data_IF_497396643414
#
_entry.id   IF_497396643414
#
_cell.length_a   1.000
_cell.length_b   1.000
_cell.length_c   1.000
_cell.angle_alpha   90.00
_cell.angle_beta   90.00
_cell.angle_gamma   90.00
#
_symmetry.space_group_name_H-M   'P 1'
#
loop_
_entity.id
_entity.type
_entity.pdbx_description
1 polymer ?
#
# COMPACT_ATOMS: atom_id res chain seq x y z
N UNK A 1 22.81 -8.85 11.08
CA UNK A 1 22.04 -9.96 10.93
C UNK A 1 20.58 -9.58 10.33
N UNK A 2 20.66 -10.01 9.32
CA UNK A 2 18.83 -9.68 8.41
C UNK A 2 18.17 -10.27 9.30
N UNK A 3 17.49 -9.56 10.10
CA UNK A 3 16.42 -9.74 11.18
C UNK A 3 15.32 -10.09 10.49
N UNK A 4 14.94 -11.61 9.93
CA UNK A 4 13.62 -11.90 9.10
C UNK A 4 12.66 -11.85 9.89
N UNK A 5 11.94 -10.80 8.89
CA UNK A 5 9.92 -10.31 9.55
C UNK A 5 9.02 -11.37 8.49
N UNK A 6 7.80 -11.42 8.85
CA UNK A 6 7.02 -12.22 7.87
C UNK A 6 5.67 -11.88 8.44
N UNK A 7 4.82 -13.10 8.03
CA UNK A 7 3.16 -12.81 8.62
C UNK A 7 2.72 -14.27 9.33
N UNK A 8 3.88 -14.89 9.42
CA UNK A 8 3.78 -16.33 10.43
C UNK A 8 3.87 -16.28 12.03
N UNK A 9 3.52 -17.52 12.53
CA UNK A 9 3.65 -17.48 13.99
C UNK A 9 4.77 -17.00 14.98
N UNK A 10 6.05 -16.92 14.16
CA UNK A 10 7.39 -16.85 14.57
C UNK A 10 7.83 -15.53 14.32
N UNK A 11 7.29 -14.72 12.89
CA UNK A 11 8.08 -13.65 12.92
C UNK A 11 6.93 -12.56 12.64
N UNK A 12 5.92 -12.98 12.78
CA UNK A 12 4.69 -12.38 12.47
C UNK A 12 4.79 -10.49 12.96
N UNK A 13 3.20 -9.52 12.76
CA UNK A 13 3.04 -8.50 13.76
C UNK A 13 3.42 -8.18 15.11
N UNK A 14 3.01 -9.09 15.67
CA UNK A 14 3.11 -9.35 16.95
C UNK A 14 4.43 -9.62 17.82
N UNK A 15 5.62 -9.84 16.57
CA UNK A 15 6.83 -10.40 17.07
C UNK A 15 7.73 -8.82 16.58
N UNK A 16 7.18 -8.20 15.92
CA UNK A 16 7.67 -7.11 14.68
C UNK A 16 8.66 -6.08 15.82
N UNK A 17 8.22 -5.96 16.93
CA UNK A 17 8.53 -4.70 18.13
C UNK A 17 10.06 -5.18 18.72
N UNK A 18 10.55 -6.56 18.42
CA UNK A 18 11.42 -6.98 19.05
C UNK A 18 12.77 -6.49 18.18
N UNK A 19 12.85 -6.77 16.77
CA UNK A 19 13.93 -6.03 16.05
C UNK A 19 13.14 -4.70 15.36
N UNK A 20 12.31 -4.26 15.71
CA UNK A 20 12.00 -3.07 14.60
C UNK A 20 11.13 -2.24 16.42
N UNK A 21 11.74 -1.62 16.84
CA UNK A 21 11.39 -1.03 18.26
C UNK A 21 10.20 0.06 17.43
N UNK A 22 10.37 0.81 16.42
CA UNK A 22 9.42 1.54 15.75
C UNK A 22 8.18 0.91 15.63
N UNK A 23 7.88 -0.44 15.80
CA UNK A 23 6.47 -1.12 16.07
C UNK A 23 5.92 -0.28 16.73
N UNK A 24 6.41 0.28 17.82
CA UNK A 24 5.45 0.44 19.33
C UNK A 24 5.43 1.77 19.06
N UNK A 25 5.73 2.66 18.26
CA UNK A 25 5.36 4.44 17.74
C UNK A 25 4.00 4.40 18.04
N UNK A 26 4.40 6.12 18.22
CA UNK A 26 3.21 6.73 18.18
C UNK A 26 2.34 7.00 17.17
N UNK A 27 2.62 6.86 16.29
CA UNK A 27 1.98 7.11 14.55
C UNK A 27 1.72 5.94 13.74
N UNK A 28 2.02 4.60 14.23
CA UNK A 28 2.25 3.59 13.83
C UNK A 28 0.43 3.54 12.98
N UNK A 29 0.53 2.65 12.02
CA UNK A 29 -0.11 2.30 10.81
C UNK A 29 -0.06 0.86 10.68
N UNK A 30 -1.07 0.25 9.91
CA UNK A 30 -2.32 0.89 9.38
C UNK A 30 -3.57 1.21 10.55
N UNK A 31 -4.78 1.83 10.79
CA UNK A 31 -5.49 2.21 11.71
C UNK A 31 -6.99 1.87 11.60
N UNK A 32 -7.90 1.34 12.34
CA UNK A 32 -9.40 1.47 12.19
C UNK A 32 -9.74 3.10 11.45
N UNK A 33 -10.68 3.51 10.69
CA UNK A 33 -11.17 4.50 10.41
C UNK A 33 -12.45 4.41 10.77
N UNK A 34 -13.09 5.29 11.48
CA UNK A 34 -14.23 5.58 12.01
C UNK A 34 -14.56 6.85 11.45
N UNK A 35 -15.54 7.03 10.50
CA UNK A 35 -15.95 7.94 9.39
C UNK A 35 -16.54 9.45 10.27
N UNK A 36 -17.64 8.49 11.41
CA UNK A 36 -17.95 9.45 12.17
C UNK A 36 -17.09 10.77 13.14
N UNK A 37 -16.14 10.33 13.37
CA UNK A 37 -14.83 10.38 14.61
C UNK A 37 -14.05 11.62 13.59
N UNK A 38 -14.08 11.47 12.07
CA UNK A 38 -13.24 12.00 11.18
C UNK A 38 -13.81 13.44 10.92
N UNK A 39 -12.86 14.20 11.17
CA UNK A 39 -13.09 15.84 11.04
C UNK A 39 -13.29 15.99 9.39
N UNK A 40 -13.96 16.67 9.01
CA UNK A 40 -14.11 17.27 7.42
C UNK A 40 -13.22 18.07 7.75
N UNK A 41 -12.24 18.52 7.06
CA UNK A 41 -11.21 19.65 7.10
C UNK A 41 -11.40 20.40 5.14
N UNK A 42 -12.03 21.61 5.27
CA UNK A 42 -12.22 22.36 4.15
C UNK A 42 -11.02 22.91 3.49
N UNK A 43 -10.00 23.15 4.59
CA UNK A 43 -8.25 23.25 3.46
C UNK A 43 -8.00 22.18 3.02
N UNK A 44 -8.46 21.20 2.75
CA UNK A 44 -7.90 19.62 2.04
C UNK A 44 -8.12 20.12 0.31
N UNK A 45 -7.29 19.86 -0.24
CA UNK A 45 -6.67 20.32 -1.73
C UNK A 45 -7.58 18.62 -2.37
N UNK A 46 -8.20 19.15 -3.92
CA UNK A 46 -8.21 17.36 -4.09
C UNK A 46 -6.74 17.39 -4.75
N UNK A 47 -6.81 16.09 -4.69
CA UNK A 47 -5.80 15.37 -5.44
C UNK A 47 -5.19 15.23 -6.62
N UNK A 48 -4.50 15.16 -7.24
CA UNK A 48 -3.72 15.47 -8.30
C UNK A 48 -2.67 14.52 -8.46
N UNK A 49 -2.95 13.43 -9.41
CA UNK A 49 -1.97 12.59 -9.80
C UNK A 49 -1.56 12.61 -11.21
N UNK A 50 -0.27 12.75 -11.72
CA UNK A 50 0.16 12.33 -13.20
C UNK A 50 1.16 11.40 -12.73
N UNK A 51 0.94 9.99 -13.98
CA UNK A 51 1.99 9.32 -14.11
C UNK A 51 2.05 8.94 -15.21
N UNK A 52 3.38 8.57 -16.10
CA UNK A 52 3.62 8.13 -16.67
C UNK A 52 3.40 6.76 -16.69
N UNK A 53 3.06 5.94 -18.18
CA UNK A 53 2.39 4.57 -17.86
C UNK A 53 3.94 3.99 -18.68
N UNK A 54 4.82 4.46 -19.37
CA UNK A 54 6.61 4.07 -19.44
C UNK A 54 7.13 4.15 -18.49
N UNK A 55 7.38 5.21 -17.17
CA UNK A 55 8.01 4.46 -16.08
C UNK A 55 7.94 3.67 -15.35
N UNK A 56 6.66 2.36 -15.13
CA UNK A 56 6.90 1.32 -14.94
C UNK A 56 8.29 -0.22 -15.27
N UNK A 57 7.98 -0.37 -14.63
CA UNK A 57 9.79 -0.53 -14.44
C UNK A 57 10.08 -2.10 -14.08
N UNK A 58 9.22 -3.09 -14.50
CA UNK A 58 9.41 -4.52 -13.95
C UNK A 58 8.05 -4.65 -12.48
N UNK A 59 7.93 -6.12 -12.39
CA UNK A 59 7.33 -6.65 -11.08
C UNK A 59 8.06 -7.48 -10.86
N UNK A 60 8.02 -7.76 -9.49
CA UNK A 60 8.87 -8.77 -8.69
C UNK A 60 8.08 -9.14 -7.58
N UNK A 61 8.12 -10.20 -7.03
CA UNK A 61 7.69 -10.74 -5.81
C UNK A 61 8.63 -10.95 -4.55
N UNK A 62 8.95 -10.11 -3.86
CA UNK A 62 9.56 -9.59 -2.70
C UNK A 62 9.68 -10.48 -1.14
N UNK A 63 9.01 -11.68 -1.50
CA UNK A 63 8.85 -12.58 -0.34
C UNK A 63 7.96 -11.97 0.72
N UNK A 64 6.90 -11.11 0.72
CA UNK A 64 5.97 -10.21 1.80
C UNK A 64 5.00 -9.90 0.27
N UNK A 65 5.17 -9.31 -0.66
CA UNK A 65 4.04 -9.06 -2.12
C UNK A 65 4.53 -9.05 -3.23
N UNK A 66 3.86 -8.96 -4.01
CA UNK A 66 4.40 -8.50 -5.27
C UNK A 66 4.37 -6.78 -5.73
N UNK A 67 5.40 -6.20 -6.10
CA UNK A 67 5.72 -4.92 -6.45
C UNK A 67 6.20 -4.33 -7.48
N UNK A 68 5.44 -3.51 -8.24
CA UNK A 68 6.25 -2.91 -9.41
C UNK A 68 6.35 -1.39 -9.10
N UNK A 69 7.54 -1.74 -9.66
CA UNK A 69 8.34 -0.47 -9.50
C UNK A 69 8.54 0.62 -10.61
N UNK A 70 8.40 1.83 -10.52
CA UNK A 70 8.82 3.06 -11.58
C UNK A 70 9.86 3.68 -11.26
N UNK A 71 10.34 4.34 -12.43
CA UNK A 71 11.68 5.15 -12.61
C UNK A 71 10.78 6.74 -11.87
N UNK A 72 11.94 7.21 -11.01
CA UNK A 72 11.46 8.18 -10.20
C UNK A 72 12.80 8.64 -10.17
N UNK A 73 13.42 8.99 -11.36
CA UNK A 73 14.78 10.14 -11.27
C UNK A 73 13.84 11.48 -11.84
N UNK A 74 12.89 11.24 -12.50
CA UNK A 74 12.41 12.55 -13.00
C UNK A 74 11.04 12.81 -12.53
N UNK A 75 10.03 14.23 -12.46
CA UNK A 75 8.88 14.65 -12.17
C UNK A 75 7.76 14.38 -12.85
N UNK A 76 8.43 12.96 -13.66
CA UNK A 76 7.06 12.63 -14.91
C UNK A 76 5.80 11.70 -14.29
N UNK A 77 6.27 11.04 -13.22
CA UNK A 77 4.88 10.31 -12.29
C UNK A 77 4.75 10.91 -10.44
N UNK A 78 3.78 11.76 -10.72
CA UNK A 78 4.20 12.51 -9.48
C UNK A 78 2.44 12.13 -8.81
N UNK A 79 2.36 12.85 -7.35
CA UNK A 79 1.40 13.08 -6.52
C UNK A 79 1.29 14.76 -5.93
N UNK A 80 0.57 15.37 -6.04
CA UNK A 80 0.62 16.81 -5.40
C UNK A 80 -0.92 17.00 -5.04
N UNK A 81 -0.96 18.26 -4.55
CA UNK A 81 -2.44 18.90 -3.86
C UNK A 81 -2.56 17.74 -2.91
N UNK A 82 -3.98 17.42 -2.61
CA UNK A 82 -4.22 16.11 -1.06
C UNK A 82 -3.98 17.68 -0.05
N UNK A 83 -3.41 16.53 1.02
CA UNK A 83 -2.84 16.83 2.18
C UNK A 83 -1.73 17.66 2.31
N UNK A 84 -0.73 17.13 1.25
CA UNK A 84 0.44 17.06 0.83
C UNK A 84 0.64 18.43 0.56
N UNK A 85 2.20 18.72 1.02
CA UNK A 85 2.78 20.20 0.79
C UNK A 85 4.29 19.66 -0.64
N UNK A 86 4.26 20.40 -1.42
CA UNK A 86 5.32 20.23 -2.40
C UNK A 86 4.99 18.66 -3.90
N UNK A 87 5.79 18.09 -4.01
CA UNK A 87 6.00 17.16 -5.30
C UNK A 87 6.56 16.15 -4.69
N UNK A 88 5.39 15.22 -5.20
CA UNK A 88 6.39 13.54 -4.38
C UNK A 88 5.88 12.94 -5.90
N UNK A 89 7.44 11.95 -5.96
CA UNK A 89 7.43 11.14 -6.89
C UNK A 89 6.58 9.38 -6.72
N UNK A 90 5.91 8.77 -7.35
CA UNK A 90 6.05 7.60 -7.08
C UNK A 90 6.91 6.73 -7.58
N UNK A 91 7.02 5.77 -6.58
CA UNK A 91 8.51 4.99 -6.68
C UNK A 91 7.64 3.88 -6.31
N UNK A 92 6.31 3.23 -6.35
CA UNK A 92 6.25 1.86 -6.70
C UNK A 92 4.68 1.25 -6.36
N UNK A 93 3.86 0.38 -6.65
CA UNK A 93 2.62 -0.42 -5.99
C UNK A 93 2.95 -1.32 -5.37
N UNK A 94 1.87 -1.72 -4.27
CA UNK A 94 1.85 -2.77 -3.85
C UNK A 94 0.25 -3.13 -3.31
N UNK A 95 0.01 -4.99 -3.06
CA UNK A 95 -0.71 -5.02 -2.37
C UNK A 95 -0.90 -5.56 -1.03
N UNK A 96 -2.19 -5.54 0.07
CA UNK A 96 -2.09 -6.19 0.73
C UNK A 96 -3.39 -7.34 0.48
N UNK A 97 -3.83 -8.45 1.34
CA UNK A 97 -4.40 -8.96 1.06
C UNK A 97 -4.59 -10.32 2.27
N UNK A 98 -5.37 -11.24 2.05
CA UNK A 98 -6.02 -12.23 3.16
C UNK A 98 -6.39 -13.32 2.25
N UNK A 99 -6.19 -14.28 3.06
CA UNK A 99 -7.06 -16.14 2.26
C UNK A 99 -8.03 -15.77 2.60
N UNK A 100 -9.21 -14.78 2.87
CA UNK A 100 -10.79 -14.70 2.55
C UNK A 100 -11.03 -13.56 1.97
N UNK A 101 -12.12 -13.76 1.31
CA UNK A 101 -12.86 -12.66 0.59
C UNK A 101 -13.36 -11.44 1.81
N UNK A 102 -13.60 -11.59 2.82
CA UNK A 102 -14.18 -11.33 4.23
C UNK A 102 -12.70 -10.36 5.04
N UNK A 103 -11.52 -10.43 4.41
CA UNK A 103 -10.29 -9.92 5.18
C UNK A 103 -9.35 -10.10 4.40
N UNK A 104 -8.35 -9.03 4.48
CA UNK A 104 -7.40 -8.59 3.49
C UNK A 104 -6.47 -6.99 3.76
N UNK A 105 -7.28 -6.20 3.95
CA UNK A 105 -7.11 -4.78 4.03
C UNK A 105 -6.39 -4.66 5.02
N UNK A 106 -5.50 -3.76 5.34
CA UNK A 106 -4.87 -3.47 6.12
C UNK A 106 -5.85 -2.26 7.37
N UNK A 107 -6.13 -1.37 6.45
CA UNK A 107 -7.13 -0.29 6.89
C UNK A 107 -8.61 -0.88 7.20
N UNK A 108 -9.52 -0.31 7.96
CA UNK A 108 -10.30 -0.73 8.25
C UNK A 108 -11.39 0.64 8.21
N UNK A 109 -12.30 0.43 8.06
CA UNK A 109 -13.58 1.73 8.02
C UNK A 109 -14.70 0.74 9.31
N UNK A 110 -14.92 1.14 10.22
CA UNK A 110 -16.02 0.90 11.28
C UNK A 110 -15.63 -0.05 11.62
N UNK A 111 -14.44 -0.49 11.70
CA UNK A 111 -13.82 -1.96 12.00
C UNK A 111 -13.90 -3.03 10.29
N UNK A 112 -14.61 -2.90 9.39
CA UNK A 112 -15.00 -3.42 8.27
C UNK A 112 -13.62 -3.78 7.63
N UNK A 113 -13.28 -5.30 7.62
CA UNK A 113 -12.17 -5.28 6.28
C UNK A 113 -12.81 -5.24 4.70
N UNK A 114 -11.62 -5.30 4.16
CA UNK A 114 -11.84 -5.35 2.50
C UNK A 114 -10.98 -6.63 2.12
N UNK A 115 -11.55 -7.74 1.23
CA UNK A 115 -10.30 -8.63 0.85
C UNK A 115 -8.85 -8.01 0.40
N UNK A 116 -8.61 -7.20 0.00
CA UNK A 116 -7.14 -6.44 0.07
C UNK A 116 -7.55 -4.74 -0.30
N UNK A 117 -6.08 -4.54 0.07
CA UNK A 117 -5.89 -2.71 -0.08
C UNK A 117 -4.32 -2.88 -0.95
N UNK A 118 -4.46 -1.80 -1.99
CA UNK A 118 -3.89 -1.13 -2.67
C UNK A 118 -2.65 -0.08 -2.11
N UNK A 119 -1.46 -0.10 -1.94
CA UNK A 119 -0.84 1.19 -1.47
C UNK A 119 -0.25 1.86 -2.87
N UNK A 120 -0.17 2.90 -3.41
CA UNK A 120 0.89 3.44 -4.43
C UNK A 120 1.69 4.39 -3.26
N UNK A 121 3.10 3.92 -3.08
CA UNK A 121 4.09 4.71 -3.03
C UNK A 121 4.40 5.73 -3.47
N UNK A 122 4.54 7.11 -2.36
CA UNK A 122 5.71 8.62 -3.12
C UNK A 122 6.20 8.75 -2.72
N UNK A 123 7.41 9.09 -2.55
CA UNK A 123 8.42 10.00 -1.83
C UNK A 123 8.46 11.60 -2.38
N UNK A 124 9.20 12.25 -1.41
CA UNK A 124 8.79 13.95 -1.69
C UNK A 124 10.31 14.13 -1.59
N UNK A 125 9.98 14.91 -3.07
CA UNK A 125 11.43 15.77 -4.22
C UNK A 125 12.27 16.60 -3.24
N UNK A 126 11.84 17.07 -2.00
CA UNK A 126 12.26 17.97 -1.08
C UNK A 126 13.38 16.94 -0.62
N UNK A 127 13.50 15.41 -0.23
CA UNK A 127 14.80 15.31 0.06
C UNK A 127 15.73 14.65 -1.08
N UNK A 128 16.96 14.01 -1.25
CA UNK A 128 17.67 13.57 -2.26
C UNK A 128 17.47 12.39 -2.72
N UNK A 129 16.85 11.44 -1.61
CA UNK A 129 16.54 10.09 -2.25
C UNK A 129 14.98 9.46 -1.42
N UNK A 130 14.87 8.58 -2.15
CA UNK A 130 13.44 7.48 -1.46
C UNK A 130 13.97 7.02 0.44
N UNK A 131 15.52 6.98 0.33
CA UNK A 131 15.90 6.45 1.83
C UNK A 131 15.87 8.14 2.57
N UNK A 132 16.75 8.69 2.26
CA UNK A 132 16.43 9.64 2.70
C UNK A 132 14.88 10.55 2.99
N UNK A 133 14.33 10.44 2.56
CA UNK A 133 12.89 10.50 2.39
C UNK A 133 12.27 9.90 3.62
N UNK A 134 12.00 8.59 3.29
CA UNK A 134 11.99 7.46 4.20
C UNK A 134 12.37 7.65 5.86
N UNK A 135 13.18 8.16 5.79
CA UNK A 135 13.74 8.82 7.14
C UNK A 135 13.11 10.33 8.04
N UNK A 136 12.20 10.51 7.46
CA UNK A 136 11.48 12.22 7.45
C UNK A 136 10.25 12.21 7.69
N UNK A 137 9.78 12.94 9.06
CA UNK A 137 7.82 12.54 8.96
C UNK A 137 7.39 13.24 8.19
N UNK A 138 7.32 14.22 6.95
CA UNK A 138 6.94 14.67 5.57
C UNK A 138 7.50 13.48 3.99
N UNK A 139 8.09 12.27 4.86
CA UNK A 139 8.82 11.73 3.52
C UNK A 139 7.82 10.89 2.49
N UNK A 140 6.84 10.70 2.98
CA UNK A 140 6.46 10.00 1.95
C UNK A 140 5.02 9.74 2.23
N UNK A 141 4.38 9.49 0.92
CA UNK A 141 2.78 9.91 0.62
C UNK A 141 2.03 8.42 0.09
N UNK A 142 1.18 8.11 0.83
CA UNK A 142 0.61 6.82 0.07
C UNK A 142 -0.54 6.96 0.01
N UNK A 143 -1.15 6.29 -0.79
CA UNK A 143 -2.89 6.61 -1.46
C UNK A 143 -2.80 4.93 -1.46
N UNK A 144 -3.94 5.11 -0.69
CA UNK A 144 -4.56 3.31 -0.16
C UNK A 144 -6.06 3.65 -0.51
N UNK A 145 -6.40 2.49 -1.49
CA UNK A 145 -7.33 2.08 -2.40
C UNK A 145 -7.74 0.86 -1.68
N UNK A 146 -8.92 0.33 -1.10
CA UNK A 146 -9.74 -0.96 -0.83
C UNK A 146 -9.81 -1.65 -2.25
N UNK A 147 -10.23 -2.80 -1.93
CA UNK A 147 -10.85 -4.08 -3.28
C UNK A 147 -11.73 -4.62 -2.63
N UNK A 148 -12.98 -4.50 -2.96
CA UNK A 148 -14.40 -5.09 -2.72
C UNK A 148 -14.79 -6.11 -3.74
N UNK A 149 -14.85 -7.14 -3.33
CA UNK A 149 -15.59 -8.13 -4.33
C UNK A 149 -17.21 -8.05 -4.86
N UNK A 150 -16.77 -7.99 -6.17
CA UNK A 150 -18.06 -7.14 -7.10
C UNK A 150 -17.27 -8.16 -8.13
N UNK A 151 -17.73 -7.66 -9.55
CA UNK A 151 -17.05 -7.60 -10.82
C UNK A 151 -15.75 -7.42 -11.09
N UNK A 152 -15.48 -8.33 -12.53
CA UNK A 152 -14.25 -8.67 -12.16
C UNK A 152 -13.45 -6.92 -12.99
N UNK A 153 -12.47 -6.99 -12.89
CA UNK A 153 -11.85 -5.38 -12.87
C UNK A 153 -10.40 -5.75 -13.92
N UNK A 154 -11.36 -5.33 -15.26
CA UNK A 154 -10.29 -5.30 -16.23
C UNK A 154 -8.86 -4.56 -16.49
N UNK A 155 -9.00 -3.42 -15.64
CA UNK A 155 -7.79 -2.70 -14.76
C UNK A 155 -6.63 -3.57 -14.17
N UNK A 156 -6.74 -5.09 -13.61
CA UNK A 156 -5.76 -5.03 -12.86
C UNK A 156 -5.53 -6.54 -14.02
N UNK A 157 -5.87 -7.10 -15.31
CA UNK A 157 -5.42 -7.93 -15.88
C UNK A 157 -4.33 -7.90 -15.89
N UNK A 158 -3.80 -6.78 -16.29
CA UNK A 158 -2.03 -7.22 -17.07
C UNK A 158 -1.07 -7.09 -15.97
N UNK A 159 -1.55 -6.80 -14.91
CA UNK A 159 -0.37 -6.74 -13.47
C UNK A 159 -1.03 -8.61 -13.01
N UNK A 160 -2.14 -9.02 -13.41
CA UNK A 160 -2.48 -10.68 -13.21
C UNK A 160 -2.32 -11.58 -13.89
N UNK A 161 -1.63 -11.30 -15.48
CA UNK A 161 -0.90 -12.15 -16.35
C UNK A 161 0.43 -12.40 -16.17
N UNK A 162 1.12 -10.83 -15.25
CA UNK A 162 2.24 -11.14 -14.68
C UNK A 162 2.54 -11.98 -13.74
N UNK A 163 1.63 -12.11 -13.04
CA UNK A 163 1.95 -12.57 -11.49
C UNK A 163 2.17 -14.44 -11.82
N UNK A 164 1.95 -14.95 -13.27
CA UNK A 164 2.34 -16.06 -13.06
C UNK A 164 4.05 -16.41 -13.47
N UNK A 165 4.38 -15.37 -14.03
CA UNK A 165 6.41 -14.82 -14.04
C UNK A 165 6.89 -14.86 -13.01
N UNK A 166 6.47 -14.31 -11.71
CA UNK A 166 6.80 -13.87 -10.03
C UNK A 166 5.91 -14.51 -8.68
N UNK A 167 5.35 -16.03 -9.59
CA UNK A 167 5.20 -17.04 -8.49
C UNK A 167 5.69 -16.75 -7.19
N UNK A 168 7.10 -16.89 -7.24
CA UNK A 168 8.09 -17.39 -6.35
C UNK A 168 9.33 -16.29 -5.54
N UNK A 169 9.24 -16.09 -4.21
CA UNK A 169 9.90 -15.03 -4.08
C UNK A 169 11.64 -14.71 -4.67
N UNK A 170 11.90 -13.40 -5.17
CA UNK A 170 12.83 -13.19 -5.80
C UNK A 170 12.66 -13.21 -6.95
N UNK A 171 11.44 -13.81 -7.67
CA UNK A 171 11.78 -13.67 -8.94
C UNK A 171 11.02 -12.63 -9.48
N UNK A 172 11.06 -12.05 -10.85
CA UNK A 172 10.54 -10.06 -11.32
C UNK A 172 10.89 -10.63 -12.85
N UNK A 173 10.11 -10.14 -13.33
CA UNK A 173 9.97 -9.88 -14.85
C UNK A 173 9.55 -8.81 -15.40
N UNK A 174 10.02 -8.33 -16.93
CA UNK A 174 9.48 -6.76 -17.19
C UNK A 174 8.16 -7.00 -17.40
N UNK A 175 7.70 -5.85 -17.05
CA UNK A 175 6.66 -4.91 -16.75
C UNK A 175 6.92 -3.10 -16.74
N UNK A 176 5.88 -3.30 -18.72
CA UNK A 176 6.45 -2.01 -18.41
C UNK A 176 5.25 -1.77 -19.44
N UNK A 177 4.39 0.07 -19.48
CA UNK A 177 3.64 0.89 -20.10
C UNK A 177 2.36 0.72 -19.15
N UNK A 178 2.19 0.51 -18.16
CA UNK A 178 1.42 0.88 -16.83
C UNK A 178 0.95 2.13 -16.30
N UNK A 179 -0.25 2.53 -16.36
CA UNK A 179 -0.78 4.25 -15.63
C UNK A 179 -1.53 3.27 -14.61
N UNK A 180 -1.15 3.29 -13.27
CA UNK A 180 -1.70 2.71 -11.69
C UNK A 180 -2.45 3.81 -11.80
N UNK A 181 -3.31 4.79 -12.39
CA UNK A 181 -4.22 5.83 -12.45
C UNK A 181 -5.61 4.42 -13.17
N UNK A 182 -5.28 4.15 -13.71
CA UNK A 182 -6.23 3.27 -13.97
C UNK A 182 -6.81 2.16 -12.80
N UNK A 183 -6.28 2.49 -11.76
CA UNK A 183 -6.33 1.48 -10.68
C UNK A 183 -7.45 2.36 -9.53
N UNK A 184 -7.52 3.39 -9.84
CA UNK A 184 -8.41 4.27 -9.04
C UNK A 184 -9.68 4.48 -9.08
N UNK A 185 -10.26 4.58 -7.96
CA UNK A 185 -11.73 4.89 -7.79
C UNK A 185 -12.48 6.21 -9.11
N UNK A 186 -13.62 6.30 -9.67
CA UNK A 186 -14.15 7.55 -10.02
C UNK A 186 -14.11 8.17 -9.20
N UNK A 187 -14.62 8.43 -7.95
CA UNK A 187 -14.30 9.72 -6.78
C UNK A 187 -12.96 9.76 -5.78
N UNK A 188 -12.36 10.63 -5.67
CA UNK A 188 -11.01 11.03 -5.24
C UNK A 188 -11.06 11.25 -3.69
N UNK A 189 -12.61 11.07 -3.51
CA UNK A 189 -12.78 11.59 -1.92
C UNK A 189 -11.72 10.54 -0.80
N UNK A 190 -11.46 11.10 0.65
CA UNK A 190 -10.15 10.28 1.25
C UNK A 190 -10.49 10.75 2.54
N UNK A 191 -9.91 10.01 3.42
CA UNK A 191 -9.39 10.35 4.27
C UNK A 191 -7.30 10.21 4.40
N UNK A 192 -7.68 11.28 5.34
CA UNK A 192 -5.63 11.06 5.72
C UNK A 192 -5.73 11.29 7.34
N UNK A 193 -4.27 11.31 7.43
CA UNK A 193 -3.68 11.30 8.76
C UNK A 193 -2.10 10.73 8.48
N UNK A 194 -1.37 11.47 9.67
CA UNK A 194 -0.08 11.02 10.01
C UNK A 194 0.37 9.65 10.20
N UNK A 195 0.91 8.69 9.24
CA UNK A 195 1.62 7.41 10.13
C UNK A 195 2.43 6.85 9.52
N UNK A 196 3.36 5.61 9.66
CA UNK A 196 3.68 4.64 9.38
C UNK A 196 3.79 4.12 8.47
N UNK A 197 5.07 3.53 7.54
CA UNK A 197 4.80 2.04 6.96
C UNK A 197 4.05 1.29 7.36
N UNK A 198 3.54 0.22 6.84
CA UNK A 198 3.00 -0.73 7.70
C UNK A 198 3.84 -2.01 7.70
N UNK A 199 4.97 -2.24 7.00
CA UNK A 199 5.95 -3.19 7.26
C UNK A 199 7.15 -2.51 7.75
N UNK A 200 8.06 -3.82 8.75
CA UNK A 200 9.36 -3.10 8.68
C UNK A 200 10.44 -2.43 7.55
N UNK A 201 10.81 -1.15 7.98
CA UNK A 201 11.57 -0.94 9.55
C UNK A 201 10.19 0.34 10.13
N UNK A 202 8.99 0.33 9.92
CA UNK A 202 7.93 0.90 10.43
C UNK A 202 8.02 2.00 10.21
N UNK A 203 9.00 2.78 9.47
CA UNK A 203 9.10 4.77 9.53
C UNK A 203 8.09 5.24 9.79
N UNK A 204 8.12 6.04 10.35
CA UNK A 204 6.74 7.14 10.82
C UNK A 204 6.61 8.37 10.42
N UNK A 205 6.68 8.05 8.59
CA UNK A 205 7.32 9.11 7.82
C UNK A 205 6.03 9.08 6.67
N UNK A 206 5.20 8.40 6.80
CA UNK A 206 3.57 8.38 5.56
C UNK A 206 2.93 9.71 6.14
N UNK A 207 2.31 10.40 5.37
CA UNK A 207 1.33 11.11 4.82
C UNK A 207 0.24 9.87 4.49
N UNK A 208 -0.56 9.48 4.93
CA UNK A 208 -1.53 8.37 4.63
C UNK A 208 -2.89 9.41 3.87
N UNK A 209 -3.10 8.87 2.52
CA UNK A 209 -4.24 9.38 1.55
C UNK A 209 -4.97 8.21 1.65
N UNK A 210 -6.47 7.59 2.28
CA UNK A 210 -7.14 6.01 1.79
C UNK A 210 -8.04 6.65 1.19
N UNK A 211 -8.32 5.99 0.18
CA UNK A 211 -9.78 6.62 -0.64
C UNK A 211 -11.11 5.96 -0.42
N UNK A 212 -11.86 6.72 -0.02
CA UNK A 212 -13.44 6.05 0.34
C UNK A 212 -13.59 5.60 -0.72
N UNK A 213 -14.26 5.58 -1.73
CA UNK A 213 -14.30 4.37 -2.70
C UNK A 213 -13.49 3.53 -2.91
N UNK A 214 -14.10 2.18 -2.74
CA UNK A 214 -13.34 0.70 -3.14
C UNK A 214 -13.50 0.50 -4.87
N UNK A 215 -12.33 -0.16 -5.01
CA UNK A 215 -12.54 -0.85 -6.52
C UNK A 215 -13.34 -2.01 -6.76
N UNK A 216 -13.99 -2.45 -7.63
CA UNK A 216 -13.93 -3.81 -7.50
C UNK A 216 -13.03 -4.81 -7.74
N UNK A 217 -13.03 -6.05 -7.30
CA UNK A 217 -12.15 -7.58 -8.04
C UNK A 217 -13.06 -8.51 -7.58
N UNK A 218 -12.95 -9.29 -8.89
CA UNK A 218 -13.98 -11.14 -8.38
C UNK A 218 -12.84 -11.69 -7.97
N UNK A 219 -13.65 -12.86 -7.39
CA UNK A 219 -12.92 -13.82 -6.13
C UNK A 219 -12.15 -14.84 -7.45
N UNK A 220 -12.00 -14.55 -8.38
CA UNK A 220 -11.04 -15.36 -9.74
C UNK A 220 -9.95 -14.48 -9.88
N UNK A 221 -9.88 -13.22 -9.35
CA UNK A 221 -8.63 -12.30 -9.59
C UNK A 221 -8.34 -12.75 -8.24
N UNK A 222 -9.17 -12.47 -7.16
CA UNK A 222 -7.61 -12.51 -5.66
C UNK A 222 -7.48 -13.72 -5.50
N UNK A 223 -8.08 -15.15 -6.16
CA UNK A 223 -7.23 -16.27 -6.23
C UNK A 223 -6.12 -16.21 -6.74
N UNK A 224 -6.06 -15.44 -7.64
CA UNK A 224 -4.82 -15.17 -8.59
C UNK A 224 -4.00 -14.41 -7.38
N UNK A 225 -4.02 -13.79 -6.56
CA UNK A 225 -3.37 -13.20 -5.68
C UNK A 225 -2.70 -14.30 -4.47
N UNK A 226 -3.74 -14.93 -4.04
CA UNK A 226 -3.60 -16.04 -3.43
C UNK A 226 -2.69 -16.84 -3.45
N UNK A 227 -2.48 -16.82 -5.00
CA UNK A 227 -1.01 -18.09 -5.64
C UNK A 227 0.06 -18.16 -5.66
N UNK A 228 0.38 -17.28 -5.31
CA UNK A 228 1.82 -16.25 -5.25
C UNK A 228 2.07 -17.37 -3.40
N UNK A 229 3.34 -17.24 -3.57
CA UNK A 229 4.22 -17.79 -2.72
C UNK A 229 5.30 -16.79 -1.68
N UNK A 230 5.48 -17.23 -0.37
CA UNK A 230 6.10 -16.40 0.76
C UNK A 230 7.44 -16.65 0.21
N UNK A 231 7.32 -17.98 -0.19
CA UNK A 231 8.83 -18.80 -0.64
C UNK A 231 9.30 -19.05 -1.46
N UNK A 232 11.04 -19.10 -1.77
CA UNK A 232 11.28 -18.82 -3.28
C UNK A 232 11.80 -20.81 -3.48
N UNK A 233 11.78 -20.56 -5.24
CA UNK A 233 12.06 -22.18 -6.03
C UNK A 233 12.76 -22.34 -4.72
N UNK A 234 12.84 -24.16 -4.33
CA UNK A 234 13.10 -25.38 -3.70
C UNK A 234 13.16 -24.97 -2.16
N UNK A 235 12.06 -23.98 -1.72
CA UNK A 235 11.85 -24.16 -0.65
C UNK A 235 10.24 -24.72 -0.65
N UNK A 236 9.90 -25.25 1.15
CA UNK A 236 8.83 -25.80 0.51
C UNK A 236 7.39 -24.64 0.53
N UNK A 237 6.54 -24.96 -0.42
CA UNK A 237 5.22 -23.86 -0.89
C UNK A 237 4.88 -23.22 0.75
N UNK A 238 4.58 -21.85 0.35
CA UNK A 238 3.96 -21.40 1.08
C UNK A 238 3.23 -20.33 0.71
N UNK A 239 1.98 -20.84 0.73
CA UNK A 239 0.81 -19.44 -0.20
C UNK A 239 0.97 -17.87 0.39
N UNK A 240 1.66 -16.85 -0.44
CA UNK A 240 1.53 -15.77 0.31
C UNK A 240 -0.50 -15.18 0.38
N UNK A 241 -0.70 -15.00 1.51
CA UNK A 241 -2.11 -15.08 2.20
C UNK A 241 -1.66 -14.10 3.52
N UNK A 242 -2.87 -13.53 4.05
CA UNK A 242 -2.95 -12.47 5.33
C UNK A 242 -1.38 -11.90 5.56
N UNK A 243 -1.04 -11.37 4.20
CA UNK A 243 0.44 -10.51 4.39
C UNK A 243 -0.49 -8.88 4.65
N UNK A 244 -0.86 -8.70 5.91
CA UNK A 244 -1.43 -7.49 6.30
C UNK A 244 -1.16 -7.49 7.64
N UNK A 245 -1.01 -6.28 7.83
CA UNK A 245 -0.36 -5.99 9.34
C UNK A 245 -2.04 -5.48 10.52
N UNK A 246 -2.33 -5.95 11.56
CA UNK A 246 -3.43 -5.43 12.34
C UNK A 246 -3.54 -3.87 12.40
N UNK A 247 -4.37 -3.34 12.42
CA UNK A 247 -4.91 -1.60 13.08
C UNK A 247 -4.08 -1.60 14.49
N UNK A 248 -3.43 -0.74 14.37
CA UNK A 248 -2.85 0.02 15.37
C UNK A 248 -3.88 1.35 16.36
N UNK A 249 -3.49 1.64 17.26
CA UNK A 249 -3.85 2.55 18.17
C UNK A 249 -4.12 3.75 17.12
N UNK A 250 -4.85 4.82 17.48
CA UNK A 250 -5.22 6.15 16.51
C UNK A 250 -4.08 6.69 17.33
N UNK A 251 -4.14 7.07 18.91
CA UNK A 251 -3.46 7.62 19.95
C UNK A 251 -3.93 8.79 19.73
N UNK A 252 -2.92 10.22 19.77
CA UNK A 252 -2.95 11.33 19.78
C UNK A 252 -3.21 12.19 18.45
N UNK A 253 -3.24 10.96 17.20
CA UNK A 253 -3.69 12.22 15.73
C UNK A 253 -5.03 11.81 15.85
N UNK A 254 -5.18 12.79 14.72
CA UNK A 254 -6.60 13.25 14.07
C UNK A 254 -6.71 12.94 12.94
N UNK A 255 -7.58 12.31 12.33
CA UNK A 255 -8.58 11.77 11.06
C UNK A 255 -9.25 13.14 10.74
N UNK A 256 -8.68 13.16 9.37
CA UNK A 256 -9.36 14.33 8.99
C UNK A 256 -9.51 13.61 7.05
N UNK A 257 -10.73 14.44 7.07
CA UNK A 257 -12.02 13.60 5.41
C UNK A 257 -11.99 15.02 4.92
N UNK A 258 -11.51 14.49 3.56
CA UNK A 258 -12.17 16.01 2.55
C UNK A 258 -13.22 16.33 1.93
N UNK A 259 -14.18 15.37 2.57
CA UNK A 259 -15.74 15.19 1.89
C UNK A 259 -16.30 15.53 3.42
N UNK A 260 -17.71 16.01 3.42
CA UNK A 260 -18.34 16.27 4.46
C UNK A 260 -19.67 14.98 4.51
#
# INVERSE_FOLDING_TARGET
MSHGWGYGPVNGPDKWGEDFPLANGPRQSPINIVPKEAKYDSTLKPLKVKYDPSNANGILNNGHSFQVDYVDDTDSSTLTGGPISGTYRLKQFHFHWGAGDDRGSEHTVNGIKFPSELHLVHWNTKYPSFGEAASQPDGLAVVGVFLKIGAANPRLQKVLDALDAVKTKGKQTTFSNFDPKTLLPASLDYWTYDGSLTTPPLLESVTWIVLKEPISVSPAQMAKFRSLLFTGDGEAPCCMVDNYRPCQALKGRQLRASFK
#
